data_IF_798116652773
#
_entry.id   IF_798116652773
#
_cell.length_a   1.000
_cell.length_b   1.000
_cell.length_c   1.000
_cell.angle_alpha   90.00
_cell.angle_beta   90.00
_cell.angle_gamma   90.00
#
_symmetry.space_group_name_H-M   'P 1'
#
loop_
_entity.id
_entity.type
_entity.pdbx_description
1 polymer ?
#
# COMPACT_ATOMS: atom_id res chain seq x y z
N UNK A 1 15.80 8.03 -3.48
CA UNK A 1 15.58 6.63 -3.79
C UNK A 1 17.20 6.61 -3.24
N UNK A 2 17.46 5.43 -2.82
CA UNK A 2 18.72 4.16 -3.14
C UNK A 2 18.67 3.27 -3.79
N UNK A 3 20.02 2.24 -3.82
CA UNK A 3 19.88 1.99 -4.78
C UNK A 3 18.70 0.37 -4.79
N UNK A 4 18.77 0.09 -5.92
CA UNK A 4 17.53 -1.44 -5.67
C UNK A 4 15.90 -1.09 -5.59
N UNK A 5 15.30 0.05 -5.49
CA UNK A 5 14.16 0.96 -5.05
C UNK A 5 13.26 0.46 -6.42
N UNK A 6 12.60 -0.42 -6.26
CA UNK A 6 11.60 -0.85 -7.07
C UNK A 6 10.26 0.03 -7.50
N UNK A 7 9.87 1.05 -7.70
CA UNK A 7 8.77 1.73 -8.31
C UNK A 7 7.46 1.05 -8.75
N UNK A 8 6.63 0.83 -9.16
CA UNK A 8 5.53 0.61 -9.75
C UNK A 8 5.16 1.63 -10.92
N UNK A 9 4.60 1.65 -11.85
CA UNK A 9 3.98 2.68 -12.70
C UNK A 9 2.73 3.62 -12.41
N UNK A 10 3.11 4.69 -11.90
CA UNK A 10 1.98 5.83 -11.89
C UNK A 10 2.30 6.23 -10.16
N UNK A 11 3.23 5.49 -9.55
CA UNK A 11 3.33 5.76 -8.64
C UNK A 11 3.88 7.21 -8.19
N UNK A 12 3.39 8.26 -7.07
CA UNK A 12 3.60 9.30 -7.27
C UNK A 12 4.47 9.80 -5.53
N UNK A 13 5.89 10.12 -5.71
CA UNK A 13 6.38 10.38 -4.33
C UNK A 13 6.65 11.94 -4.25
N UNK A 14 6.06 12.28 -2.83
CA UNK A 14 6.23 13.60 -2.65
C UNK A 14 7.44 13.80 -2.43
N UNK A 15 7.67 15.12 -2.94
CA UNK A 15 9.34 15.84 -2.37
C UNK A 15 9.65 15.47 -1.01
N UNK A 16 11.10 15.26 -1.19
CA UNK A 16 11.73 14.82 -0.01
C UNK A 16 11.69 14.08 0.75
N UNK A 17 10.55 13.11 0.06
CA UNK A 17 10.08 11.51 0.37
C UNK A 17 11.91 10.83 -0.24
N UNK A 18 12.31 9.60 1.40
CA UNK A 18 13.34 8.96 1.25
C UNK A 18 13.02 7.68 1.31
N UNK A 19 13.22 6.78 0.33
CA UNK A 19 13.55 5.21 0.30
C UNK A 19 14.65 5.04 0.36
N UNK A 20 14.83 3.90 1.36
CA UNK A 20 16.40 3.10 1.83
C UNK A 20 16.06 2.33 0.59
N UNK A 21 17.77 1.47 0.58
CA UNK A 21 17.79 0.19 -0.53
C UNK A 21 16.46 -0.78 -0.51
N UNK A 22 16.76 -1.39 -1.52
CA UNK A 22 15.55 -2.67 -1.44
C UNK A 22 13.95 -2.24 -0.91
N UNK A 23 13.45 -1.41 -1.12
CA UNK A 23 11.85 -1.25 -0.56
C UNK A 23 11.12 -1.04 -1.92
N UNK A 24 10.28 -1.39 -1.97
CA UNK A 24 9.03 -2.21 -3.24
C UNK A 24 8.40 -0.49 -2.56
N UNK A 25 7.85 0.05 -3.90
CA UNK A 25 6.61 1.16 -4.15
C UNK A 25 5.69 0.48 -5.38
N UNK A 26 4.87 0.10 -5.20
CA UNK A 26 3.30 -0.31 -5.43
C UNK A 26 3.21 0.85 -6.38
N UNK A 27 2.32 0.17 -7.84
CA UNK A 27 1.70 1.10 -8.96
C UNK A 27 0.84 2.07 -8.38
N UNK A 28 0.33 2.93 -9.18
CA UNK A 28 -0.69 3.86 -8.68
C UNK A 28 -1.07 4.58 -6.63
N UNK A 29 0.24 4.69 -6.03
CA UNK A 29 0.98 4.60 -4.81
C UNK A 29 0.45 6.09 -5.34
N UNK A 30 0.26 6.75 -3.76
CA UNK A 30 0.95 8.07 -3.23
C UNK A 30 1.61 8.85 -2.19
N UNK A 31 3.17 8.51 -2.16
CA UNK A 31 3.91 8.46 -0.87
C UNK A 31 3.59 10.15 -0.37
N UNK A 32 3.00 10.85 0.56
CA UNK A 32 3.40 11.79 0.84
C UNK A 32 4.99 12.58 1.01
N UNK A 33 5.26 13.82 1.06
CA UNK A 33 6.42 14.17 0.84
C UNK A 33 6.88 14.42 2.67
N UNK A 34 7.92 14.55 2.48
CA UNK A 34 9.09 14.35 4.32
C UNK A 34 8.76 13.08 4.88
N UNK A 35 8.63 11.91 3.93
CA UNK A 35 8.52 10.75 4.85
C UNK A 35 9.30 9.91 4.32
N UNK A 36 9.73 8.87 5.53
CA UNK A 36 10.65 7.68 4.79
C UNK A 36 10.34 6.72 4.97
N UNK A 37 10.30 5.47 3.78
CA UNK A 37 9.51 4.64 3.63
C UNK A 37 10.53 3.42 4.04
N UNK A 38 10.21 3.08 4.92
CA UNK A 38 10.94 2.07 5.98
C UNK A 38 10.38 0.65 5.35
N UNK A 39 9.47 0.40 4.94
CA UNK A 39 8.11 -1.05 4.30
C UNK A 39 7.96 -0.84 3.17
N UNK A 40 7.40 -1.78 2.81
CA UNK A 40 7.00 -1.92 1.06
C UNK A 40 5.22 -1.09 1.08
N UNK A 41 5.13 -0.50 -0.30
CA UNK A 41 3.65 0.12 -0.18
C UNK A 41 3.10 -0.35 -0.95
N UNK A 42 2.36 -0.70 -0.86
CA UNK A 42 1.42 -1.44 -1.59
C UNK A 42 0.75 -0.82 -2.45
N UNK A 43 0.43 -1.44 -3.69
CA UNK A 43 0.04 -0.99 -4.85
C UNK A 43 -1.51 0.19 -4.93
N UNK A 44 -2.09 1.16 -5.17
CA UNK A 44 -3.25 2.01 -5.16
C UNK A 44 -3.50 2.82 -3.89
N UNK A 45 -2.01 2.56 -3.12
CA UNK A 45 -2.36 3.18 -1.72
C UNK A 45 -1.97 4.94 -1.14
N UNK A 46 -2.67 5.19 -0.73
CA UNK A 46 -1.70 6.96 0.06
C UNK A 46 -1.00 6.37 0.96
N UNK A 47 0.06 7.05 1.09
CA UNK A 47 0.94 6.70 2.50
C UNK A 47 1.34 7.64 2.98
N UNK A 48 1.48 8.06 4.13
CA UNK A 48 1.54 9.55 4.41
C UNK A 48 2.24 9.15 6.55
N UNK A 49 1.97 9.80 6.70
CA UNK A 49 2.54 10.41 8.19
C UNK A 49 4.03 10.16 8.66
N UNK A 50 4.52 9.90 10.25
CA UNK A 50 5.88 10.08 10.25
C UNK A 50 5.06 9.24 11.93
N UNK A 51 5.70 8.08 11.91
CA UNK A 51 6.23 6.86 11.02
C UNK A 51 4.90 7.00 9.74
N UNK A 52 5.81 6.68 8.45
CA UNK A 52 5.05 6.11 7.37
C UNK A 52 3.76 5.04 7.48
N UNK A 53 3.04 5.39 7.41
CA UNK A 53 1.54 4.44 7.40
C UNK A 53 0.54 4.87 6.50
N UNK A 54 -0.31 3.91 6.64
CA UNK A 54 -1.27 3.55 5.54
C UNK A 54 -2.02 4.62 5.77
N UNK A 55 -2.59 5.30 4.65
CA UNK A 55 -3.58 6.31 4.43
C UNK A 55 -4.75 6.02 4.16
N UNK A 56 -4.97 5.01 3.51
CA UNK A 56 -6.32 4.64 2.76
C UNK A 56 -6.15 4.86 1.39
N UNK A 57 -6.67 4.25 0.26
CA UNK A 57 -6.93 4.12 -1.34
C UNK A 57 -6.82 5.35 -1.83
N UNK A 58 -5.97 5.31 -2.70
CA UNK A 58 -6.04 6.37 -3.71
C UNK A 58 -6.61 6.36 -4.71
N UNK A 59 -8.24 6.33 -4.14
CA UNK A 59 -9.22 6.69 -4.87
C UNK A 59 -9.43 7.47 -6.00
N UNK A 60 -8.79 8.84 -5.71
CA UNK A 60 -8.62 10.27 -6.54
C UNK A 60 -7.56 9.98 -7.46
N UNK A 61 -6.35 9.39 -7.24
CA UNK A 61 -5.43 9.13 -8.23
C UNK A 61 -5.96 7.89 -9.05
N UNK A 62 -6.53 6.71 -8.74
CA UNK A 62 -7.11 5.99 -9.77
C UNK A 62 -8.68 6.40 -10.54
N UNK A 63 -9.51 7.47 -10.04
CA UNK A 63 -10.51 8.15 -10.56
C UNK A 63 -9.44 9.28 -11.59
N UNK A 64 -8.27 9.79 -11.63
CA UNK A 64 -8.38 10.38 -12.41
C UNK A 64 -7.35 9.97 -13.88
N UNK A 65 -7.20 8.29 -13.51
CA UNK A 65 -6.41 7.30 -14.73
C UNK A 65 -7.32 6.59 -15.19
N UNK A 66 -9.23 6.42 -14.99
CA UNK A 66 -10.17 6.09 -15.69
C UNK A 66 -10.28 4.72 -15.22
N UNK A 67 -10.25 4.47 -13.70
CA UNK A 67 -10.76 3.43 -12.82
C UNK A 67 -12.38 3.16 -12.51
N UNK A 68 -12.97 2.36 -12.66
CA UNK A 68 -14.36 2.56 -12.30
C UNK A 68 -14.65 2.21 -11.17
N UNK A 69 -15.73 2.93 -10.51
CA UNK A 69 -15.78 3.06 -8.97
C UNK A 69 -15.97 1.67 -8.40
N UNK A 70 -16.50 0.85 -9.31
CA UNK A 70 -16.69 -0.42 -8.67
C UNK A 70 -15.58 -0.97 -8.58
N UNK A 71 -13.99 -0.91 -9.91
CA UNK A 71 -12.59 -1.64 -9.33
C UNK A 71 -12.26 -0.63 -7.85
N UNK A 72 -12.29 0.66 -7.98
CA UNK A 72 -12.29 1.60 -6.82
C UNK A 72 -12.91 0.45 -5.57
N UNK A 73 -13.99 0.40 -5.40
CA UNK A 73 -14.32 -0.25 -4.26
C UNK A 73 -13.98 -1.53 -3.96
N UNK A 74 -13.67 -2.62 -4.96
CA UNK A 74 -13.04 -3.43 -4.91
C UNK A 74 -11.69 -3.68 -4.24
N UNK A 75 -10.69 -2.58 -4.79
CA UNK A 75 -9.39 -2.10 -4.08
C UNK A 75 -9.92 -1.77 -2.65
N UNK A 76 -11.14 -1.04 -2.48
CA UNK A 76 -11.28 -0.81 -0.69
C UNK A 76 -11.57 -1.56 0.03
N UNK A 77 -12.23 -3.14 -0.52
CA UNK A 77 -12.71 -3.84 0.34
C UNK A 77 -11.45 -5.02 0.60
N UNK A 78 -10.51 -4.86 -0.06
CA UNK A 78 -9.16 -5.69 -0.33
C UNK A 78 -8.20 -5.30 0.89
N UNK A 79 -8.53 -3.79 1.04
CA UNK A 79 -7.88 -3.04 2.12
C UNK A 79 -8.13 -2.94 3.33
N UNK A 80 -9.44 -3.26 3.43
CA UNK A 80 -10.31 -3.24 4.48
C UNK A 80 -10.02 -4.71 5.36
N UNK A 81 -9.94 -5.58 4.18
CA UNK A 81 -9.76 -6.70 4.75
C UNK A 81 -8.39 -7.14 5.09
N UNK A 82 -7.30 -6.29 4.28
CA UNK A 82 -5.89 -6.46 4.99
C UNK A 82 -5.32 -5.55 5.91
N UNK A 83 -5.42 -4.40 6.59
CA UNK A 83 -5.39 -3.51 7.91
C UNK A 83 -6.75 -3.58 8.64
N UNK A 84 -7.85 -3.88 8.71
CA UNK A 84 -9.12 -3.40 9.31
C UNK A 84 -10.15 -4.72 9.98
N UNK A 85 -9.55 -6.01 9.26
CA UNK A 85 -9.95 -7.17 9.83
C UNK A 85 -9.47 -7.83 11.10
N UNK A 86 -8.73 -7.81 11.80
CA UNK A 86 -8.14 -8.12 12.74
C UNK A 86 -7.11 -9.57 12.84
N UNK A 87 -7.24 -9.61 11.11
CA UNK A 87 -6.22 -11.00 10.60
C UNK A 87 -4.91 -10.17 10.67
N UNK A 88 -3.75 -11.77 10.43
CA UNK A 88 -2.15 -11.37 10.39
C UNK A 88 -2.46 -11.21 8.48
N UNK A 89 -1.62 -10.56 8.27
CA UNK A 89 -1.28 -10.77 7.11
C UNK A 89 -1.51 -11.58 5.80
N UNK A 90 -0.74 -12.82 6.47
CA UNK A 90 -0.99 -14.30 5.46
C UNK A 90 -2.92 -14.99 5.23
N UNK A 91 -3.08 -14.60 6.80
CA UNK A 91 -4.70 -15.16 6.83
C UNK A 91 -5.65 -14.00 6.01
N UNK A 92 -5.10 -12.68 6.11
CA UNK A 92 -5.65 -11.86 5.70
C UNK A 92 -5.92 -11.83 4.20
N UNK A 93 -4.67 -12.42 3.23
CA UNK A 93 -4.43 -12.67 1.91
C UNK A 93 -5.48 -13.72 1.52
N UNK A 94 -4.88 -14.65 2.29
CA UNK A 94 -6.12 -15.86 2.07
C UNK A 94 -7.93 -15.95 2.09
N UNK A 95 -7.91 -14.96 3.11
CA UNK A 95 -9.61 -14.31 2.99
C UNK A 95 -9.77 -13.57 1.83
N UNK A 96 -9.20 -12.70 0.97
CA UNK A 96 -9.01 -11.85 -0.17
C UNK A 96 -9.10 -13.01 -1.14
N UNK A 97 -8.41 -14.15 -1.34
CA UNK A 97 -8.64 -14.53 -2.70
C UNK A 97 -9.72 -15.88 -2.54
N UNK A 98 -10.26 -16.09 -1.67
CA UNK A 98 -11.27 -17.19 -1.16
C UNK A 98 -12.79 -16.29 -1.24
N UNK A 99 -13.05 -15.27 -0.88
CA UNK A 99 -14.23 -14.74 -0.64
C UNK A 99 -14.00 -13.73 -1.25
N UNK A 100 -13.35 -12.38 -1.82
CA UNK A 100 -13.44 -11.56 -3.02
C UNK A 100 -13.33 -12.06 -4.22
N UNK A 101 -14.38 -11.39 -5.11
CA UNK A 101 -13.94 -11.39 -6.48
C UNK A 101 -12.53 -11.57 -7.00
N UNK A 102 -12.65 -12.24 -8.04
CA UNK A 102 -11.47 -11.86 -8.93
C UNK A 102 -11.20 -10.78 -9.95
N UNK A 103 -9.94 -10.32 -9.29
CA UNK A 103 -9.56 -8.79 -10.65
C UNK A 103 -8.32 -8.19 -10.65
N UNK A 104 -7.86 -8.27 -11.36
CA UNK A 104 -6.27 -7.87 -12.16
C UNK A 104 -5.95 -6.95 -10.77
N UNK A 105 -6.43 -6.13 -9.88
CA UNK A 105 -6.08 -4.80 -8.92
C UNK A 105 -5.85 -6.13 -7.76
N UNK A 106 -6.83 -6.60 -7.22
CA UNK A 106 -6.67 -7.59 -6.04
C UNK A 106 -5.17 -8.40 -6.54
N UNK A 107 -5.37 -9.12 -8.05
CA UNK A 107 -4.61 -10.16 -7.66
C UNK A 107 -3.09 -9.49 -7.65
N UNK A 108 -2.92 -8.17 -8.11
CA UNK A 108 -1.79 -6.98 -7.69
C UNK A 108 -1.09 -6.56 -6.32
N UNK A 109 -2.22 -6.60 -5.61
CA UNK A 109 -2.55 -6.48 -4.33
C UNK A 109 -1.60 -7.54 -3.77
N UNK A 110 -2.81 -9.02 -4.06
CA UNK A 110 -2.41 -10.18 -3.33
C UNK A 110 -0.84 -10.31 -3.74
N UNK A 111 -0.36 -10.67 -4.52
CA UNK A 111 1.13 -10.89 -4.95
C UNK A 111 2.21 -10.04 -4.62
N UNK A 112 1.90 -9.07 -4.69
CA UNK A 112 3.01 -7.74 -4.68
C UNK A 112 3.21 -8.22 -2.41
N UNK A 113 2.24 -8.11 -1.91
CA UNK A 113 2.30 -8.04 -0.54
C UNK A 113 2.72 -9.79 -0.18
N UNK A 114 2.26 -10.68 -0.80
CA UNK A 114 3.12 -12.02 -0.19
C UNK A 114 4.42 -12.36 -0.84
N UNK A 115 5.27 -11.17 -1.98
CA UNK A 115 6.32 -11.42 -2.20
C UNK A 115 7.13 -10.26 -1.37
N UNK A 116 6.73 -9.85 -0.24
CA UNK A 116 6.48 -8.58 0.58
C UNK A 116 8.12 -9.04 1.62
N UNK A 117 9.50 -9.05 0.96
CA UNK A 117 10.56 -9.78 2.10
C UNK A 117 10.80 -8.89 3.66
N UNK A 118 10.21 -7.56 4.06
CA UNK A 118 10.47 -6.63 4.95
C UNK A 118 8.39 -6.12 4.96
N UNK A 119 7.93 -6.93 4.80
CA UNK A 119 6.16 -6.91 5.24
C UNK A 119 6.18 -5.36 4.35
N UNK A 120 4.50 -4.85 4.72
CA UNK A 120 3.96 -3.84 3.97
C UNK A 120 3.84 -2.40 5.44
N UNK A 121 3.96 -1.21 4.99
CA UNK A 121 3.72 -0.53 5.82
C UNK A 121 2.13 -0.64 6.70
N UNK A 122 2.12 -0.17 7.80
CA UNK A 122 1.01 -0.60 8.80
C UNK A 122 -0.10 0.53 8.76
N UNK A 123 -1.57 0.51 9.48
CA UNK A 123 -1.94 1.86 9.88
C UNK A 123 -1.48 2.48 10.81
N UNK A 124 -1.59 3.44 10.89
CA UNK A 124 -1.11 4.28 12.32
C UNK A 124 -1.48 4.19 13.50
N UNK A 125 -0.77 3.69 14.33
CA UNK A 125 -0.63 3.50 15.93
C UNK A 125 -0.21 4.89 16.95
N UNK A 126 -1.26 5.55 17.15
CA UNK A 126 -0.47 6.41 18.35
C UNK A 126 0.62 5.93 19.41
N UNK A 127 0.41 4.63 19.35
CA UNK A 127 2.02 4.04 20.32
C UNK A 127 3.39 4.00 19.32
N UNK A 128 2.94 4.22 18.65
CA UNK A 128 4.15 4.34 17.49
C UNK A 128 5.06 5.20 17.30
N UNK A 129 4.71 6.48 18.23
CA UNK A 129 5.70 7.71 18.46
C UNK A 129 6.40 7.66 19.65
N UNK A 130 5.97 6.32 20.21
CA UNK A 130 6.72 6.56 21.76
C UNK A 130 7.83 5.76 21.70
N UNK A 131 8.06 4.53 20.41
CA UNK A 131 9.23 3.91 19.93
C UNK A 131 10.28 3.84 19.26
N UNK A 132 10.43 5.62 18.89
CA UNK A 132 10.81 6.03 17.99
C UNK A 132 12.13 7.36 18.44
#
# INVERSE_FOLDING_TARGET
LAGHVEVGEYAIIGGMAGAPQFSRIGAHTYVAGHTVINKDVPPFIKAGRTPISYAGVNSVGMQRRGFSSETINQVLEVYRTIYNKGLNTSQALDFVEQQLPAGAERDLIVSFVRESKRGIIKVFNKADLDES
#
